data_IF_746043428618
#
_entry.id   IF_746043428618
#
_cell.length_a   1.000
_cell.length_b   1.000
_cell.length_c   1.000
_cell.angle_alpha   90.00
_cell.angle_beta   90.00
_cell.angle_gamma   90.00
#
_symmetry.space_group_name_H-M   'P 1'
#
loop_
_entity.id
_entity.type
_entity.pdbx_description
1 polymer ?
#
# COMPACT_ATOMS: atom_id res chain seq x y z
N UNK A 1 23.82 -5.19 -8.95
CA UNK A 1 22.80 -4.74 -7.04
C UNK A 1 21.57 -3.89 -8.14
N UNK A 2 20.32 -4.85 -8.13
CA UNK A 2 19.43 -4.28 -8.81
C UNK A 2 18.85 -2.98 -7.60
N UNK A 3 18.59 -1.21 -8.67
CA UNK A 3 18.33 -0.14 -7.61
C UNK A 3 16.78 -0.41 -7.10
N UNK A 4 16.56 0.15 -6.12
CA UNK A 4 15.28 0.56 -5.67
C UNK A 4 13.88 0.58 -6.93
N UNK A 5 14.32 1.58 -7.63
CA UNK A 5 13.48 1.90 -9.14
C UNK A 5 13.28 1.16 -9.77
N UNK A 6 14.54 -0.02 -10.25
CA UNK A 6 13.95 -1.48 -10.73
C UNK A 6 13.47 -2.29 -9.86
N UNK A 7 13.53 -2.40 -8.98
CA UNK A 7 12.73 -3.10 -7.82
C UNK A 7 11.38 -2.52 -8.05
N UNK A 8 10.63 -1.45 -8.57
CA UNK A 8 9.38 -0.87 -8.46
C UNK A 8 8.74 -1.31 -10.10
N UNK A 9 9.60 -0.77 -10.93
CA UNK A 9 8.89 -0.13 -12.26
C UNK A 9 9.42 -1.78 -13.23
N UNK A 10 10.55 -2.70 -12.75
CA UNK A 10 10.80 -3.40 -14.34
C UNK A 10 10.65 -4.95 -13.11
N UNK A 11 10.77 -5.09 -12.08
CA UNK A 11 10.39 -6.15 -11.56
C UNK A 11 9.01 -7.18 -10.93
N UNK A 12 8.80 -8.09 -11.66
CA UNK A 12 7.42 -8.74 -11.68
C UNK A 12 7.23 -9.08 -9.69
N UNK A 13 5.68 -9.10 -9.52
CA UNK A 13 5.12 -9.14 -8.68
C UNK A 13 5.13 -10.96 -7.82
N UNK A 14 6.16 -11.78 -9.13
CA UNK A 14 6.26 -12.91 -8.58
C UNK A 14 7.73 -13.17 -8.76
N UNK A 15 8.54 -12.02 -8.41
CA UNK A 15 9.96 -11.99 -8.17
C UNK A 15 9.88 -11.99 -6.66
N UNK A 16 10.93 -13.13 -6.45
CA UNK A 16 11.52 -13.47 -5.17
C UNK A 16 12.07 -12.79 -4.22
N UNK A 17 11.88 -11.92 -3.64
CA UNK A 17 12.65 -10.65 -2.55
C UNK A 17 13.21 -12.05 -1.62
N UNK A 18 13.00 -12.89 -1.20
CA UNK A 18 14.06 -13.88 -0.27
C UNK A 18 14.17 -15.32 -0.93
N UNK A 19 15.39 -15.45 -1.14
CA UNK A 19 15.35 -16.90 -2.13
C UNK A 19 15.31 -18.23 -0.99
N UNK A 20 15.57 -17.87 0.35
CA UNK A 20 15.50 -19.21 1.21
C UNK A 20 14.00 -19.17 1.77
N UNK A 21 13.17 -18.67 1.68
CA UNK A 21 12.04 -18.76 2.17
C UNK A 21 11.40 -19.15 0.63
N UNK A 22 11.73 -18.15 -0.61
CA UNK A 22 10.61 -18.12 -1.91
C UNK A 22 9.89 -17.29 -1.25
N UNK A 23 9.81 -15.85 -0.72
CA UNK A 23 9.05 -14.92 -0.58
C UNK A 23 8.94 -13.75 -1.59
N UNK A 24 7.96 -13.54 -2.26
CA UNK A 24 8.28 -13.20 -3.47
C UNK A 24 7.49 -11.31 -3.29
N UNK A 25 7.31 -10.40 -4.01
CA UNK A 25 7.36 -8.72 -4.36
C UNK A 25 5.44 -9.01 -3.68
N UNK A 26 5.16 -9.35 -3.98
CA UNK A 26 3.39 -9.84 -3.85
C UNK A 26 2.93 -10.03 -2.43
N UNK A 27 4.01 -10.87 -1.95
CA UNK A 27 3.79 -11.13 -0.23
C UNK A 27 3.72 -9.87 0.69
N UNK A 28 5.01 -9.88 -0.14
CA UNK A 28 5.78 -8.36 0.98
C UNK A 28 4.46 -6.96 0.68
N UNK A 29 3.94 -6.74 -0.85
CA UNK A 29 3.14 -5.92 -0.70
C UNK A 29 2.07 -6.24 -0.32
N UNK A 30 1.70 -7.00 -0.60
CA UNK A 30 0.01 -7.62 0.70
C UNK A 30 0.61 -7.23 1.93
N UNK A 31 1.40 -7.81 2.80
CA UNK A 31 1.61 -7.20 3.99
C UNK A 31 1.27 -5.61 4.71
N UNK A 32 2.23 -5.17 3.91
CA UNK A 32 2.11 -3.43 3.64
C UNK A 32 0.82 -3.00 3.31
N UNK A 33 0.19 -3.29 2.52
CA UNK A 33 -1.18 -3.27 2.32
C UNK A 33 -2.02 -3.51 3.16
N UNK A 34 -2.00 -4.79 4.07
CA UNK A 34 -2.62 -5.13 5.30
C UNK A 34 -1.92 -4.67 6.95
N UNK A 35 -1.19 -3.69 6.44
CA UNK A 35 -0.86 -2.70 7.74
C UNK A 35 0.29 -2.43 8.25
N UNK A 36 1.42 -3.79 7.53
CA UNK A 36 2.60 -4.24 8.47
C UNK A 36 3.69 -2.49 7.56
N UNK A 37 4.32 -1.97 8.75
CA UNK A 37 4.92 -0.90 8.56
C UNK A 37 6.39 -1.04 8.84
N UNK A 38 6.93 -2.23 9.38
CA UNK A 38 8.59 -2.29 9.13
C UNK A 38 8.77 -4.06 9.00
N UNK A 39 9.88 -4.33 8.83
CA UNK A 39 10.46 -5.63 8.24
C UNK A 39 10.04 -6.20 9.46
N UNK A 40 9.77 -6.33 10.76
CA UNK A 40 9.87 -7.17 11.50
C UNK A 40 8.24 -7.50 11.88
N UNK A 41 6.96 -6.61 11.66
CA UNK A 41 5.87 -7.02 11.31
C UNK A 41 5.31 -7.12 9.75
N UNK A 42 6.16 -7.40 9.42
CA UNK A 42 6.25 -8.42 7.49
C UNK A 42 6.47 -9.68 8.14
N UNK A 43 7.36 -9.89 9.08
CA UNK A 43 8.03 -11.00 9.39
C UNK A 43 6.69 -11.80 10.04
N UNK A 44 5.68 -11.26 10.95
CA UNK A 44 4.65 -11.70 11.33
C UNK A 44 3.47 -12.48 9.92
N UNK A 45 3.32 -12.72 9.33
CA UNK A 45 3.00 -12.86 8.52
C UNK A 45 3.42 -13.35 6.86
N UNK A 46 4.71 -13.11 6.57
CA UNK A 46 5.31 -13.42 5.72
C UNK A 46 6.75 -14.01 5.92
N UNK A 47 7.13 -15.31 5.67
CA UNK A 47 8.60 -15.91 6.14
C UNK A 47 9.54 -15.54 5.60
N UNK A 48 10.59 -14.26 5.76
CA UNK A 48 11.42 -13.91 5.69
C UNK A 48 12.92 -13.97 6.41
N UNK A 49 13.78 -14.81 5.51
CA UNK A 49 15.20 -15.10 6.22
C UNK A 49 15.79 -13.55 6.90
N UNK A 50 16.59 -13.60 7.65
CA UNK A 50 17.48 -12.71 8.48
C UNK A 50 18.45 -12.03 7.44
N UNK A 51 18.55 -12.69 5.99
CA UNK A 51 19.72 -12.14 5.20
C UNK A 51 19.74 -10.79 4.68
N UNK A 52 20.40 -10.11 4.69
CA UNK A 52 21.42 -8.65 4.55
C UNK A 52 20.11 -8.51 2.86
N UNK A 53 20.10 -9.60 2.18
CA UNK A 53 19.42 -9.37 0.50
C UNK A 53 18.39 -9.05 0.81
N UNK A 54 17.64 -10.17 1.86
CA UNK A 54 16.30 -9.95 1.80
C UNK A 54 16.02 -8.65 2.51
N UNK A 55 16.66 -8.54 3.92
CA UNK A 55 16.33 -7.04 4.36
C UNK A 55 16.23 -6.12 3.31
N UNK A 56 17.25 -6.03 2.74
CA UNK A 56 17.63 -4.24 2.28
C UNK A 56 16.21 -4.24 1.34
N UNK A 57 15.42 -5.60 -0.23
CA UNK A 57 14.73 -5.41 -0.64
C UNK A 57 13.14 -5.25 -0.10
N UNK A 58 13.63 -5.93 1.08
CA UNK A 58 11.76 -5.41 1.80
C UNK A 58 11.76 -4.26 1.98
N UNK A 59 13.31 -3.71 3.17
CA UNK A 59 12.86 -1.81 3.48
C UNK A 59 13.00 -1.26 1.85
N UNK A 60 13.36 -1.41 0.95
CA UNK A 60 13.25 -0.55 -0.69
C UNK A 60 11.79 -0.31 -0.53
N UNK A 61 10.99 -2.13 -0.65
CA UNK A 61 9.74 -2.05 -0.94
C UNK A 61 8.76 -0.74 0.66
N UNK A 62 9.05 -0.95 1.70
CA UNK A 62 8.65 -0.35 2.51
C UNK A 62 8.47 1.06 1.94
N UNK A 63 9.88 1.72 2.09
CA UNK A 63 10.53 3.20 1.48
C UNK A 63 9.44 3.71 0.25
N UNK A 64 8.88 2.80 -0.27
CA UNK A 64 8.13 2.83 -1.43
C UNK A 64 6.94 2.83 -1.50
N UNK A 65 6.25 1.75 -1.19
CA UNK A 65 4.66 1.79 -0.88
C UNK A 65 4.00 2.09 0.29
N UNK A 66 5.18 2.13 1.41
CA UNK A 66 4.20 2.91 2.66
C UNK A 66 4.04 4.16 2.75
N UNK A 67 4.64 5.42 2.11
CA UNK A 67 4.03 6.34 1.87
C UNK A 67 2.79 6.76 1.33
N UNK A 68 2.95 5.50 0.24
CA UNK A 68 1.89 5.78 -0.92
C UNK A 68 0.60 4.89 -0.14
N UNK A 69 0.75 4.36 0.38
CA UNK A 69 -0.45 3.39 1.29
C UNK A 69 -0.97 4.08 2.65
N UNK A 70 0.10 5.32 3.57
CA UNK A 70 -0.22 6.05 4.43
C UNK A 70 -1.22 7.27 3.75
N UNK A 71 -0.59 7.90 2.59
CA UNK A 71 -1.25 8.70 2.08
C UNK A 71 -2.73 8.60 1.70
N UNK A 72 -2.94 7.04 0.88
CA UNK A 72 -4.64 6.77 0.47
C UNK A 72 -5.12 6.01 1.71
N UNK A 73 -4.70 5.49 2.50
CA UNK A 73 -5.50 5.31 3.47
C UNK A 73 -4.73 5.60 5.12
N UNK A 74 -4.04 6.60 5.53
CA UNK A 74 -3.63 6.99 6.86
C UNK A 74 -4.49 7.85 6.81
N UNK A 75 -4.97 8.36 6.10
CA UNK A 75 -5.84 10.34 6.53
C UNK A 75 -7.59 9.68 7.31
N UNK A 76 -7.55 8.27 7.46
CA UNK A 76 -8.53 7.50 8.07
C UNK A 76 -8.49 7.68 9.68
N UNK A 77 -7.07 7.39 10.07
CA UNK A 77 -6.81 7.52 11.46
C UNK A 77 -6.64 8.60 12.30
N UNK A 78 -6.85 9.51 11.83
CA UNK A 78 -6.28 11.01 12.67
C UNK A 78 -7.42 12.07 12.28
N UNK A 79 -8.78 11.74 12.34
CA UNK A 79 -9.47 13.48 12.48
C UNK A 79 -10.65 12.58 13.50
N UNK A 80 -10.41 13.00 14.89
CA UNK A 80 -11.06 13.55 15.77
C UNK A 80 -10.86 15.12 15.56
N UNK A 81 -11.23 15.84 14.46
CA UNK A 81 -11.43 17.01 14.30
C UNK A 81 -12.91 17.53 13.93
N UNK A 82 -14.38 17.87 14.78
CA UNK A 82 -15.57 18.59 14.09
C UNK A 82 -15.31 19.22 12.46
N UNK A 83 -15.28 18.36 11.83
CA UNK A 83 -16.09 18.51 10.41
C UNK A 83 -17.50 18.17 10.23
N UNK A 84 -18.18 19.08 10.81
CA UNK A 84 -19.40 19.31 10.42
C UNK A 84 -19.71 18.41 8.91
N UNK A 85 -20.18 17.39 8.57
CA UNK A 85 -21.13 16.82 7.75
C UNK A 85 -21.22 17.99 6.38
N UNK A 86 -20.50 18.43 5.74
CA UNK A 86 -21.95 19.22 4.66
C UNK A 86 -22.98 18.53 3.89
N UNK A 87 -24.00 18.32 5.06
CA UNK A 87 -25.24 17.61 4.58
C UNK A 87 -25.80 18.96 3.39
N UNK A 88 -25.13 18.87 2.44
CA UNK A 88 -25.67 19.91 1.28
C UNK A 88 -25.22 19.30 0.08
N UNK A 89 -25.52 18.06 -0.30
CA UNK A 89 -25.24 17.96 -1.94
C UNK A 89 -26.41 18.36 -2.37
N UNK A 90 -26.07 19.49 -3.02
CA UNK A 90 -26.98 20.42 -4.18
C UNK A 90 -26.82 19.50 -5.40
N UNK A 91 -26.98 18.34 -5.56
CA UNK A 91 -26.78 18.01 -7.04
C UNK A 91 -27.11 19.30 -8.32
N UNK A 92 -26.29 19.15 -9.25
CA UNK A 92 -26.22 20.39 -10.44
C UNK A 92 -25.95 19.23 -11.63
N UNK A 93 -27.14 19.52 -12.04
CA UNK A 93 -27.49 18.89 -13.05
C UNK A 93 -26.90 19.14 -14.02
N UNK A 94 -26.16 20.09 -14.29
CA UNK A 94 -24.91 20.32 -15.57
C UNK A 94 -23.43 19.87 -15.65
N UNK A 95 -23.25 18.89 -14.64
CA UNK A 95 -22.30 18.85 -14.62
C UNK A 95 -22.05 17.18 -15.02
N UNK A 96 -22.13 17.18 -16.63
CA UNK A 96 -21.66 15.89 -16.89
C UNK A 96 -20.20 15.52 -16.77
N UNK A 97 -20.08 14.85 -16.13
CA UNK A 97 -18.80 13.33 -16.80
C UNK A 97 -18.85 12.36 -15.38
N UNK A 98 -19.81 11.62 -15.44
CA UNK A 98 -19.86 10.48 -14.85
C UNK A 98 -19.73 10.56 -13.49
N UNK A 99 -20.89 10.58 -12.51
CA UNK A 99 -21.31 9.47 -11.45
C UNK A 99 -21.84 8.33 -11.93
N UNK A 100 -21.04 7.18 -11.98
CA UNK A 100 -21.62 6.19 -12.11
C UNK A 100 -22.24 5.63 -9.90
N UNK A 101 -23.39 5.77 -9.16
CA UNK A 101 -23.73 4.75 -8.02
C UNK A 101 -25.11 5.35 -8.25
N UNK A 102 -26.04 4.42 -7.98
CA UNK A 102 -27.07 4.51 -7.82
C UNK A 102 -27.59 5.40 -6.67
N UNK A 103 -28.50 6.48 -7.10
CA UNK A 103 -29.61 6.75 -6.56
C UNK A 103 -30.96 6.05 -6.46
N UNK A 104 -30.80 5.75 -5.08
CA UNK A 104 -32.64 4.65 -5.00
C UNK A 104 -33.69 5.69 -4.04
N UNK A 105 -34.89 5.83 -4.53
CA UNK A 105 -36.04 6.59 -4.48
C UNK A 105 -36.54 6.87 -3.31
#
# INVERSE_FOLDING_TARGET
MTTIEQLMRDVPTSFVICEKTGATKNLVLKAIMDGAKDFDSIKETVDLCNDITCHNRVEALLKMYLPIYETLYGIHKDNQHDQKLPQTLTCDANSCKRCNLNCKK
#
